data_IF_801185798292
#
_entry.id   IF_801185798292
#
_cell.length_a   1.000
_cell.length_b   1.000
_cell.length_c   1.000
_cell.angle_alpha   90.00
_cell.angle_beta   90.00
_cell.angle_gamma   90.00
#
_symmetry.space_group_name_H-M   'P 1'
#
loop_
_entity.id
_entity.type
_entity.pdbx_description
1 polymer ?
#
# COMPACT_ATOMS: atom_id res chain seq x y z
N UNK A 1 4.42 -31.24 -49.34
CA UNK A 1 5.07 -29.67 -49.71
C UNK A 1 4.15 -28.53 -49.45
N UNK A 2 3.87 -28.66 -48.30
CA UNK A 2 4.34 -27.46 -47.24
C UNK A 2 4.49 -26.14 -48.14
N UNK A 3 3.91 -25.62 -46.61
CA UNK A 3 4.17 -24.31 -46.08
C UNK A 3 2.98 -23.12 -45.19
N UNK A 4 2.83 -23.89 -44.37
CA UNK A 4 3.28 -23.29 -42.92
C UNK A 4 3.64 -21.89 -43.44
N UNK A 5 3.17 -20.69 -43.05
CA UNK A 5 3.48 -19.17 -43.05
C UNK A 5 3.30 -19.44 -41.45
N UNK A 6 4.72 -19.16 -41.07
CA UNK A 6 4.82 -18.99 -39.85
C UNK A 6 4.71 -17.16 -39.80
N UNK A 7 3.41 -17.16 -38.69
CA UNK A 7 3.70 -15.74 -37.64
C UNK A 7 4.87 -15.52 -36.53
N UNK A 8 5.54 -14.45 -37.33
CA UNK A 8 6.65 -14.42 -36.77
C UNK A 8 6.37 -13.31 -35.57
N UNK A 9 6.09 -13.83 -34.16
CA UNK A 9 6.17 -13.02 -32.97
C UNK A 9 6.69 -11.44 -32.97
N UNK A 10 5.79 -10.89 -32.81
CA UNK A 10 6.17 -9.73 -32.62
C UNK A 10 6.86 -9.62 -31.22
N UNK A 11 7.87 -8.80 -31.17
CA UNK A 11 8.81 -8.63 -30.28
C UNK A 11 8.44 -8.43 -29.12
N UNK A 12 8.90 -8.73 -27.57
CA UNK A 12 8.13 -8.81 -26.52
C UNK A 12 8.39 -7.41 -25.92
N UNK A 13 7.22 -6.67 -26.16
CA UNK A 13 7.19 -5.52 -25.64
C UNK A 13 7.84 -5.44 -24.08
N UNK A 14 7.54 -6.01 -23.49
CA UNK A 14 8.04 -6.14 -22.12
C UNK A 14 9.57 -6.31 -21.84
N UNK A 15 10.04 -6.91 -22.59
CA UNK A 15 11.33 -7.49 -22.20
C UNK A 15 12.36 -5.97 -21.73
N UNK A 16 12.12 -5.05 -21.91
CA UNK A 16 13.44 -3.75 -21.67
C UNK A 16 13.16 -3.41 -20.64
N UNK A 17 12.27 -3.53 -19.87
CA UNK A 17 11.36 -2.70 -18.66
C UNK A 17 10.91 -4.01 -17.08
N UNK A 18 11.67 -5.09 -17.12
CA UNK A 18 11.66 -6.39 -16.13
C UNK A 18 13.33 -6.90 -16.25
N UNK A 19 14.16 -5.70 -15.47
CA UNK A 19 15.59 -5.81 -15.52
C UNK A 19 16.03 -6.41 -13.89
N UNK A 20 14.77 -6.51 -12.85
CA UNK A 20 14.90 -7.16 -12.23
C UNK A 20 14.94 -8.70 -11.84
N UNK A 21 15.96 -9.25 -11.48
CA UNK A 21 16.34 -10.71 -11.63
C UNK A 21 15.59 -10.96 -10.13
N UNK A 22 14.99 -12.16 -9.55
CA UNK A 22 14.28 -12.45 -8.76
C UNK A 22 15.02 -13.43 -7.91
N UNK A 23 14.48 -13.99 -7.08
CA UNK A 23 15.22 -15.03 -6.43
C UNK A 23 15.31 -16.56 -6.99
N UNK A 24 16.38 -16.99 -6.84
CA UNK A 24 16.46 -18.55 -7.88
C UNK A 24 16.21 -19.55 -7.31
N UNK A 25 15.50 -19.64 -5.70
CA UNK A 25 15.35 -20.50 -4.79
C UNK A 25 13.39 -20.63 -5.36
N UNK A 26 12.84 -19.34 -5.38
CA UNK A 26 11.89 -18.93 -5.59
C UNK A 26 11.30 -19.56 -7.23
N UNK A 27 12.09 -18.96 -8.13
CA UNK A 27 11.94 -19.74 -9.75
C UNK A 27 12.32 -21.09 -9.45
N UNK A 28 12.86 -21.94 -8.75
CA UNK A 28 13.24 -23.56 -8.52
C UNK A 28 11.77 -23.78 -8.51
N UNK A 29 11.28 -23.44 -7.30
CA UNK A 29 10.37 -23.88 -6.59
C UNK A 29 9.00 -23.84 -7.28
N UNK A 30 8.48 -22.29 -8.02
CA UNK A 30 7.83 -22.21 -9.62
C UNK A 30 7.80 -23.28 -10.08
N UNK A 31 9.00 -23.25 -10.87
CA UNK A 31 9.05 -24.77 -12.11
C UNK A 31 8.75 -25.96 -11.29
N UNK A 32 8.84 -26.35 -9.81
CA UNK A 32 8.67 -27.47 -9.77
C UNK A 32 7.27 -27.46 -9.32
N UNK A 33 6.51 -26.44 -9.37
CA UNK A 33 4.84 -26.64 -9.62
C UNK A 33 4.15 -26.58 -11.06
N UNK A 34 5.10 -27.18 -11.93
CA UNK A 34 4.59 -26.99 -12.95
C UNK A 34 4.69 -25.71 -14.07
N UNK A 35 5.04 -24.55 -13.72
CA UNK A 35 5.36 -23.35 -14.33
C UNK A 35 6.21 -23.90 -15.72
N UNK A 36 6.53 -22.78 -16.55
CA UNK A 36 7.32 -22.70 -17.47
C UNK A 36 8.47 -22.21 -16.83
N UNK A 37 9.77 -21.65 -17.31
CA UNK A 37 10.83 -21.21 -17.34
C UNK A 37 10.65 -19.62 -17.01
N UNK A 38 9.76 -19.06 -18.23
CA UNK A 38 9.86 -17.75 -18.39
C UNK A 38 8.52 -17.29 -17.25
N UNK A 39 7.34 -18.53 -16.49
CA UNK A 39 6.81 -17.85 -16.25
C UNK A 39 7.42 -18.07 -14.55
N UNK A 40 8.11 -18.74 -13.90
CA UNK A 40 8.68 -19.36 -12.89
C UNK A 40 9.76 -17.61 -12.54
N UNK A 41 10.60 -17.24 -13.58
CA UNK A 41 11.51 -16.39 -13.35
C UNK A 41 10.97 -14.60 -13.62
N UNK A 42 9.31 -15.03 -14.05
CA UNK A 42 8.50 -13.86 -13.89
C UNK A 42 7.67 -13.82 -12.06
N UNK A 43 7.60 -15.09 -12.08
CA UNK A 43 7.22 -14.86 -10.20
C UNK A 43 8.45 -14.31 -9.44
N UNK A 44 9.38 -15.00 -9.61
CA UNK A 44 10.68 -14.11 -8.86
C UNK A 44 11.01 -12.73 -9.38
N UNK A 45 10.84 -12.36 -10.63
CA UNK A 45 11.21 -11.16 -10.82
C UNK A 45 9.65 -10.41 -9.92
N UNK A 46 8.75 -10.29 -10.23
CA UNK A 46 7.78 -10.09 -9.12
C UNK A 46 8.00 -10.00 -7.76
N UNK A 47 8.55 -10.87 -7.45
CA UNK A 47 8.59 -10.57 -5.57
C UNK A 47 9.81 -9.71 -5.19
N UNK A 48 10.79 -9.95 -6.26
CA UNK A 48 12.07 -9.12 -5.60
C UNK A 48 11.50 -7.58 -5.77
N UNK A 49 10.20 -6.84 -7.18
CA UNK A 49 9.55 -5.72 -6.79
C UNK A 49 8.66 -5.61 -5.95
N UNK A 50 8.55 -6.36 -5.45
CA UNK A 50 7.24 -6.36 -4.07
C UNK A 50 8.00 -6.21 -3.03
N UNK A 51 9.52 -6.90 -2.90
CA UNK A 51 10.13 -6.34 -1.92
C UNK A 51 10.62 -5.19 -1.74
N UNK A 52 11.06 -4.41 -3.34
CA UNK A 52 11.52 -2.98 -3.33
C UNK A 52 10.67 -2.19 -2.57
N UNK A 53 8.96 -2.74 -3.41
CA UNK A 53 7.85 -1.43 -3.03
C UNK A 53 7.67 -1.14 -1.96
N UNK A 54 7.28 -2.46 -1.11
CA UNK A 54 7.16 -2.89 0.53
C UNK A 54 8.12 -2.20 1.36
N UNK A 55 9.46 -2.31 1.15
CA UNK A 55 10.49 -1.37 1.77
C UNK A 55 10.38 -0.13 1.38
N UNK A 56 10.38 0.12 0.56
CA UNK A 56 10.01 1.80 0.37
C UNK A 56 8.72 2.47 1.04
N UNK A 57 8.14 1.58 0.99
CA UNK A 57 6.45 2.13 1.47
C UNK A 57 6.83 1.87 3.13
N UNK A 58 7.48 0.83 4.21
CA UNK A 58 7.87 0.78 4.99
C UNK A 58 8.82 2.11 5.54
N UNK A 59 9.86 2.33 4.91
CA UNK A 59 11.16 2.84 5.23
C UNK A 59 9.73 4.65 5.60
N UNK A 60 8.62 4.89 4.75
CA UNK A 60 7.84 5.69 5.02
C UNK A 60 8.83 7.56 4.66
N UNK A 61 9.69 7.06 3.45
CA UNK A 61 10.74 7.42 2.75
C UNK A 61 10.00 9.37 2.62
N UNK A 62 9.28 9.24 1.77
CA UNK A 62 8.22 10.24 0.89
C UNK A 62 7.60 10.86 2.31
N UNK A 63 7.17 10.57 3.14
CA UNK A 63 6.52 10.40 4.29
C UNK A 63 7.37 12.09 5.15
N UNK A 64 8.90 11.18 5.12
CA UNK A 64 9.58 11.49 5.70
C UNK A 64 10.17 12.72 5.01
N UNK A 65 10.45 12.84 4.18
CA UNK A 65 10.45 13.97 2.47
C UNK A 65 9.79 14.91 3.04
N UNK A 66 8.66 14.96 3.05
CA UNK A 66 7.59 15.90 3.34
C UNK A 66 7.69 16.53 4.33
N UNK A 67 7.72 15.90 5.45
CA UNK A 67 7.72 16.53 6.85
C UNK A 67 8.87 17.22 6.94
N UNK A 68 10.37 16.96 6.98
CA UNK A 68 11.24 17.83 6.90
C UNK A 68 11.38 19.49 6.61
N UNK A 69 10.30 19.27 5.09
CA UNK A 69 10.22 20.49 4.33
C UNK A 69 9.12 21.58 5.03
N UNK A 70 7.74 20.74 5.61
CA UNK A 70 6.81 21.12 6.12
C UNK A 70 6.73 21.73 7.08
N UNK A 71 6.94 20.92 8.27
CA UNK A 71 7.00 20.86 9.76
C UNK A 71 7.70 20.03 10.14
N UNK A 72 9.38 20.19 10.54
CA UNK A 72 9.81 18.98 11.26
C UNK A 72 9.59 18.60 12.87
N UNK A 73 8.57 19.20 13.28
CA UNK A 73 8.04 18.97 14.71
C UNK A 73 7.15 17.80 14.29
N UNK A 74 6.53 17.26 13.63
CA UNK A 74 5.72 16.41 12.89
C UNK A 74 6.88 14.85 13.00
N UNK A 75 6.23 14.01 13.60
CA UNK A 75 6.75 12.65 13.23
C UNK A 75 5.99 11.92 12.20
N UNK A 76 6.24 10.75 11.39
CA UNK A 76 5.40 10.37 10.09
C UNK A 76 3.97 9.98 10.83
N UNK A 77 4.45 9.68 12.17
CA UNK A 77 3.01 8.85 12.43
C UNK A 77 1.85 9.77 12.94
N UNK A 78 2.16 11.48 12.79
CA UNK A 78 1.18 12.34 12.72
C UNK A 78 0.51 12.70 11.26
N UNK A 79 1.53 12.78 10.20
CA UNK A 79 0.78 12.55 8.85
C UNK A 79 0.32 11.31 8.26
N UNK A 80 0.52 9.75 8.94
CA UNK A 80 -0.75 9.12 8.94
C UNK A 80 -2.01 9.34 9.85
N UNK A 81 -1.98 9.98 10.88
CA UNK A 81 -3.15 10.41 11.54
C UNK A 81 -3.71 11.70 10.80
N UNK A 82 -3.30 12.08 10.69
CA UNK A 82 -3.70 13.66 9.49
C UNK A 82 -4.28 12.68 8.53
N UNK A 83 -3.80 11.90 7.63
CA UNK A 83 -4.13 11.11 6.52
C UNK A 83 -5.72 10.39 6.54
N UNK A 84 -5.36 9.39 7.86
CA UNK A 84 -6.68 8.85 8.12
C UNK A 84 -7.86 9.68 8.91
N UNK A 85 -7.79 10.61 9.33
CA UNK A 85 -8.43 12.07 10.01
C UNK A 85 -9.20 11.91 8.63
N UNK A 86 -8.33 12.64 6.90
CA UNK A 86 -8.92 13.06 6.02
C UNK A 86 -9.57 12.18 5.40
N UNK A 87 -9.65 10.51 5.64
CA UNK A 87 -10.06 9.80 4.75
C UNK A 87 -11.34 9.44 4.61
N UNK A 88 -12.34 9.93 5.56
CA UNK A 88 -13.77 9.76 5.38
C UNK A 88 -14.39 11.31 6.34
N UNK A 89 -13.90 12.73 6.25
CA UNK A 89 -13.69 14.07 6.63
C UNK A 89 -14.65 14.40 6.18
N UNK A 90 -16.27 14.61 5.98
CA UNK A 90 -17.11 15.15 5.33
C UNK A 90 -17.55 16.07 6.13
N UNK A 91 -18.99 16.80 5.71
CA UNK A 91 -19.66 17.68 5.86
C UNK A 91 -21.26 16.97 6.98
N UNK A 92 -20.75 16.17 6.38
CA UNK A 92 -22.60 14.83 7.14
C UNK A 92 -22.23 14.35 8.27
N UNK A 93 -23.27 14.18 9.27
CA UNK A 93 -23.06 13.06 10.51
C UNK A 93 -22.78 11.84 10.28
N UNK A 94 -22.60 11.23 9.59
CA UNK A 94 -22.06 9.89 8.83
C UNK A 94 -20.95 10.18 9.02
N UNK A 95 -19.93 11.41 8.37
CA UNK A 95 -18.23 11.40 8.10
C UNK A 95 -17.70 12.16 9.44
N UNK A 96 -18.28 11.32 10.64
CA UNK A 96 -17.57 11.26 11.83
C UNK A 96 -16.69 10.75 12.22
N UNK A 97 -15.22 11.11 12.11
CA UNK A 97 -13.98 10.59 12.84
C UNK A 97 -13.95 10.59 14.40
N UNK A 98 -14.17 9.52 14.93
CA UNK A 98 -13.77 9.52 16.48
C UNK A 98 -11.95 8.58 16.22
N UNK A 99 -11.56 8.77 17.88
CA UNK A 99 -10.21 8.21 17.64
C UNK A 99 -10.14 6.63 17.70
N UNK A 100 -11.47 5.68 17.65
CA UNK A 100 -11.06 4.16 17.45
C UNK A 100 -11.38 4.27 15.91
N UNK A 101 -11.97 4.77 15.49
CA UNK A 101 -11.91 5.58 13.33
C UNK A 101 -9.92 5.31 12.88
N UNK A 102 -9.79 6.28 13.93
CA UNK A 102 -8.43 6.51 13.50
C UNK A 102 -7.45 5.33 13.84
N UNK A 103 -7.60 4.76 14.74
CA UNK A 103 -6.29 2.88 15.36
C UNK A 103 -6.95 2.33 14.13
N UNK A 104 -8.27 1.93 13.53
CA UNK A 104 -8.62 1.00 12.90
C UNK A 104 -7.90 1.22 11.61
N UNK A 105 -7.85 2.52 10.93
CA UNK A 105 -7.25 2.79 9.67
C UNK A 105 -5.91 3.04 9.89
N UNK A 106 -5.47 3.32 11.02
CA UNK A 106 -3.65 3.14 11.38
C UNK A 106 -3.27 1.82 11.34
N UNK A 107 -3.99 1.20 11.85
CA UNK A 107 -3.65 -0.57 12.33
C UNK A 107 -2.91 -0.95 14.01
N UNK A 108 -3.51 0.31 14.43
CA UNK A 108 -2.61 0.95 15.68
C UNK A 108 -3.64 0.45 16.72
N UNK A 109 -2.64 -0.07 18.27
CA UNK A 109 -4.05 0.41 19.03
C UNK A 109 -4.54 1.43 19.46
N UNK A 110 -5.81 1.41 20.70
CA UNK A 110 -6.55 2.91 20.71
C UNK A 110 -5.69 3.85 21.83
N UNK A 111 -5.06 3.13 22.38
CA UNK A 111 -4.01 3.93 23.35
C UNK A 111 -3.12 4.95 22.89
N UNK A 112 -2.28 4.42 21.57
CA UNK A 112 -1.43 5.00 20.75
C UNK A 112 -2.11 5.99 19.43
N UNK A 113 -3.13 5.79 19.27
CA UNK A 113 -3.95 6.58 18.57
C UNK A 113 -4.64 7.49 19.05
N UNK A 114 -4.80 7.47 20.67
CA UNK A 114 -5.37 8.66 20.98
C UNK A 114 -4.04 9.43 21.89
N UNK A 115 -2.89 9.27 22.06
CA UNK A 115 -1.80 10.03 22.29
C UNK A 115 -1.45 10.71 21.01
N UNK A 116 -1.46 9.58 19.61
CA UNK A 116 -0.57 10.73 18.55
C UNK A 116 -2.19 11.79 18.56
N UNK A 117 -3.56 11.60 18.45
CA UNK A 117 -4.77 12.54 18.43
C UNK A 117 -4.95 13.52 19.03
N UNK A 118 -3.95 13.53 20.33
CA UNK A 118 -3.67 14.49 21.59
C UNK A 118 -2.64 15.26 20.82
N UNK A 119 -1.77 15.01 20.33
CA UNK A 119 -0.43 15.41 19.97
C UNK A 119 -0.97 16.64 18.77
N UNK A 120 -1.81 16.20 18.31
CA UNK A 120 -2.15 16.92 16.65
C UNK A 120 -3.23 17.80 17.15
N UNK A 121 -3.93 17.95 18.28
CA UNK A 121 -4.87 18.66 18.58
C UNK A 121 -3.87 19.61 19.54
N UNK A 122 -3.25 19.78 20.28
CA UNK A 122 -2.18 20.29 21.06
C UNK A 122 -1.21 20.96 20.04
N UNK A 123 -0.62 20.54 18.83
CA UNK A 123 -0.04 21.78 17.92
C UNK A 123 -0.59 22.12 16.76
N UNK A 124 -2.32 21.70 17.03
CA UNK A 124 -3.06 22.65 16.09
C UNK A 124 -3.57 22.30 14.45
N UNK A 125 -3.16 20.85 14.55
CA UNK A 125 -3.04 20.28 13.49
C UNK A 125 -4.67 19.39 12.87
N UNK A 126 -5.38 19.08 14.61
CA UNK A 126 -6.81 18.37 14.64
C UNK A 126 -7.43 19.75 15.52
N UNK A 127 -8.48 19.66 15.61
CA UNK A 127 -9.72 19.92 16.96
C UNK A 127 -10.61 19.15 17.42
N UNK A 128 -11.31 18.91 18.38
CA UNK A 128 -12.48 18.24 18.64
C UNK A 128 -13.72 18.64 18.97
N UNK A 129 -14.74 17.97 18.38
CA UNK A 129 -15.62 18.09 18.33
C UNK A 129 -17.20 17.19 18.63
N UNK A 130 -17.79 17.91 19.21
CA UNK A 130 -19.18 16.87 20.12
C UNK A 130 -19.83 16.10 19.09
N UNK A 131 -19.84 15.17 18.73
CA UNK A 131 -20.39 13.82 17.71
C UNK A 131 -22.11 14.62 17.63
N UNK A 132 -22.79 14.62 16.68
CA UNK A 132 -24.11 15.29 16.19
C UNK A 132 -25.27 13.66 16.26
N UNK A 133 -24.52 12.37 16.43
CA UNK A 133 -25.55 11.73 16.19
C UNK A 133 -25.82 10.82 17.72
N UNK A 134 -24.02 11.18 18.80
CA UNK A 134 -24.15 10.59 20.11
C UNK A 134 -23.35 11.22 21.17
N UNK A 135 -23.97 12.51 22.12
CA UNK A 135 -23.49 13.03 22.52
C UNK A 135 -22.37 13.05 23.80
N UNK A 136 -22.43 11.71 24.17
CA UNK A 136 -21.08 10.88 24.71
C UNK A 136 -19.56 10.65 23.93
N UNK A 137 -19.77 11.18 22.60
CA UNK A 137 -18.72 10.57 21.50
C UNK A 137 -17.89 11.84 21.51
N UNK A 138 -16.83 11.79 21.26
CA UNK A 138 -16.18 12.98 20.64
C UNK A 138 -15.19 12.50 19.57
N UNK A 139 -15.75 13.32 18.00
CA UNK A 139 -14.99 13.22 17.37
C UNK A 139 -13.82 14.60 16.81
N UNK A 140 -13.18 14.00 16.08
CA UNK A 140 -12.01 14.89 15.24
C UNK A 140 -12.15 15.57 13.96
N UNK A 141 -11.39 16.70 13.65
CA UNK A 141 -12.01 17.70 12.19
C UNK A 141 -10.02 17.86 12.13
N UNK A 142 -10.24 17.75 10.51
CA UNK A 142 -8.99 18.64 10.71
C UNK A 142 -8.81 19.85 10.40
N UNK A 143 -7.82 20.68 11.07
CA UNK A 143 -7.77 22.26 10.50
C UNK A 143 -7.55 22.77 9.44
N UNK A 144 -8.04 24.15 8.67
CA UNK A 144 -7.30 24.28 7.37
C UNK A 144 -5.90 24.54 7.25
N UNK A 145 -5.17 24.16 7.68
CA UNK A 145 -4.08 24.18 7.88
C UNK A 145 -3.78 22.52 7.61
N UNK A 146 -4.23 21.62 7.69
CA UNK A 146 -4.16 20.15 7.82
C UNK A 146 -4.47 19.62 6.63
N UNK A 147 -6.05 20.47 6.33
CA UNK A 147 -6.97 19.70 4.67
C UNK A 147 -5.89 20.50 3.86
N UNK A 148 -4.92 21.77 3.57
CA UNK A 148 -4.16 22.05 3.04
C UNK A 148 -2.94 20.87 2.65
N UNK A 149 -2.51 20.77 3.74
CA UNK A 149 -1.68 19.67 3.64
C UNK A 149 -1.90 18.47 3.21
N UNK A 150 -2.74 17.85 3.24
CA UNK A 150 -3.13 16.86 3.02
C UNK A 150 -3.21 16.73 1.34
N UNK A 151 -4.39 17.67 0.94
CA UNK A 151 -4.45 18.22 -0.51
C UNK A 151 -2.89 18.45 -0.66
N UNK A 152 -1.65 18.84 -0.58
CA UNK A 152 -0.39 19.07 -1.31
C UNK A 152 0.17 17.46 -1.58
N UNK A 153 -0.07 16.51 -0.43
CA UNK A 153 0.44 15.96 -0.38
C UNK A 153 -0.26 14.99 -1.04
N UNK A 154 -1.42 14.67 -1.89
CA UNK A 154 -2.22 13.89 -2.32
C UNK A 154 -1.84 14.12 -3.85
N UNK A 155 -2.11 15.51 -4.16
CA UNK A 155 -1.58 15.77 -4.83
C UNK A 155 -0.17 15.76 -5.71
N UNK A 156 0.92 15.67 -5.00
CA UNK A 156 2.10 15.46 -5.21
C UNK A 156 2.04 13.71 -5.44
N UNK A 157 1.85 13.01 -4.37
CA UNK A 157 1.79 11.66 -4.49
C UNK A 157 1.20 11.17 -6.05
N UNK A 158 0.06 11.66 -6.68
CA UNK A 158 -0.32 11.52 -7.88
C UNK A 158 0.30 12.09 -8.93
N UNK A 159 1.16 13.36 -8.94
CA UNK A 159 2.10 13.91 -9.62
C UNK A 159 2.99 12.36 -9.99
N UNK A 160 3.59 12.30 -9.12
CA UNK A 160 4.73 10.96 -8.92
C UNK A 160 4.55 9.83 -9.38
N UNK A 161 3.06 9.63 -9.15
CA UNK A 161 2.38 7.96 -9.86
C UNK A 161 1.94 8.58 -11.22
N UNK A 162 1.59 9.52 -11.80
CA UNK A 162 1.22 9.69 -12.71
C UNK A 162 2.55 9.94 -13.62
N UNK A 163 3.84 10.55 -13.11
CA UNK A 163 4.78 10.70 -13.95
C UNK A 163 6.00 9.07 -14.14
N UNK A 164 5.65 8.28 -13.39
CA UNK A 164 5.76 6.85 -13.32
C UNK A 164 5.08 6.16 -14.48
N UNK A 165 3.78 6.75 -14.61
CA UNK A 165 3.36 5.79 -15.63
C UNK A 165 3.58 6.77 -17.11
N UNK A 166 3.86 7.67 -16.81
CA UNK A 166 3.39 8.60 -18.28
C UNK A 166 4.29 8.17 -19.83
N UNK A 167 5.14 7.02 -19.55
CA UNK A 167 5.92 6.87 -20.28
C UNK A 167 4.91 5.04 -20.78
N UNK A 168 3.65 4.95 -20.49
CA UNK A 168 3.02 3.70 -20.92
C UNK A 168 2.33 3.85 -21.93
N UNK A 169 2.25 3.08 -22.65
CA UNK A 169 0.87 3.06 -23.86
C UNK A 169 -0.51 2.71 -23.10
N UNK A 170 -1.44 3.16 -23.89
CA UNK A 170 -3.03 3.12 -23.19
C UNK A 170 -2.84 1.30 -22.72
N UNK A 171 -2.77 0.93 -23.67
CA UNK A 171 -2.82 -0.77 -23.45
C UNK A 171 -1.92 -1.36 -22.47
N UNK A 172 -0.90 -1.09 -22.21
CA UNK A 172 -0.01 -1.57 -21.02
C UNK A 172 -0.74 -0.94 -19.53
N UNK A 173 -1.42 0.39 -19.60
CA UNK A 173 -1.78 0.69 -18.19
C UNK A 173 -3.64 0.11 -17.91
N UNK A 174 -3.89 -0.36 -19.34
CA UNK A 174 -5.38 -1.03 -18.80
C UNK A 174 -4.96 -2.32 -18.23
N UNK A 175 -4.07 -3.00 -19.30
CA UNK A 175 -3.71 -4.65 -18.70
C UNK A 175 -3.04 -4.16 -17.28
N UNK A 176 -2.08 -3.33 -17.04
CA UNK A 176 -1.70 -3.59 -15.99
C UNK A 176 -2.43 -3.36 -14.53
N UNK A 177 -3.72 -2.42 -15.06
CA UNK A 177 -4.59 -2.31 -14.03
C UNK A 177 -5.50 -3.40 -13.68
N UNK A 178 -5.59 -3.86 -14.80
CA UNK A 178 -6.24 -5.55 -14.65
C UNK A 178 -5.65 -6.53 -13.90
N UNK A 179 -4.51 -7.05 -14.39
CA UNK A 179 -3.78 -7.41 -13.33
C UNK A 179 -3.26 -7.56 -12.07
N UNK A 180 -2.84 -6.50 -11.63
CA UNK A 180 -2.53 -5.46 -10.37
C UNK A 180 -3.67 -5.80 -9.59
N UNK A 181 -5.18 -5.92 -9.86
CA UNK A 181 -6.41 -5.88 -9.36
C UNK A 181 -6.43 -7.37 -8.95
N UNK A 182 -6.24 -8.17 -10.07
CA UNK A 182 -6.39 -10.00 -9.83
C UNK A 182 -5.47 -10.23 -9.05
N UNK A 183 -4.03 -9.62 -8.92
CA UNK A 183 -2.97 -9.54 -8.03
C UNK A 183 -3.17 -9.61 -6.90
N UNK A 184 -3.43 -8.37 -6.38
CA UNK A 184 -3.85 -7.54 -4.86
C UNK A 184 -5.28 -8.60 -4.30
N UNK A 185 -5.98 -9.21 -5.12
CA UNK A 185 -7.01 -9.82 -4.16
C UNK A 185 -6.59 -10.99 -3.58
N UNK A 186 -5.19 -11.31 -3.42
CA UNK A 186 -4.65 -12.61 -2.52
C UNK A 186 -4.20 -12.05 -1.10
N UNK A 187 -4.07 -10.30 -1.02
CA UNK A 187 -3.82 -9.41 0.19
C UNK A 187 -4.82 -9.30 0.47
N UNK A 188 -6.39 -9.17 0.01
CA UNK A 188 -7.66 -8.98 0.36
C UNK A 188 -8.10 -10.35 0.91
N UNK A 189 -7.91 -11.31 1.20
CA UNK A 189 -8.36 -12.56 1.45
C UNK A 189 -7.77 -13.09 3.24
N UNK A 190 -8.40 -12.55 4.06
CA UNK A 190 -7.91 -12.48 4.94
C UNK A 190 -7.91 -14.34 5.67
N UNK A 191 -8.90 -15.46 5.13
CA UNK A 191 -8.55 -16.75 5.67
C UNK A 191 -7.22 -17.33 4.52
N UNK A 192 -7.02 -17.01 3.30
CA UNK A 192 -5.99 -17.47 2.81
C UNK A 192 -4.87 -17.18 3.67
N UNK A 193 -4.68 -15.74 3.88
CA UNK A 193 -3.63 -15.19 5.11
C UNK A 193 -3.76 -16.07 6.57
N UNK A 194 -4.27 -16.80 7.27
CA UNK A 194 -4.92 -17.18 8.06
C UNK A 194 -4.12 -18.88 7.96
N UNK A 195 -4.73 -19.62 6.94
CA UNK A 195 -3.93 -20.79 6.04
C UNK A 195 -2.39 -20.95 6.24
N UNK A 196 -2.20 -19.63 4.91
CA UNK A 196 -0.52 -19.55 4.78
C UNK A 196 0.20 -19.28 6.41
N UNK A 197 -0.48 -18.44 7.73
CA UNK A 197 0.16 -18.20 8.97
C UNK A 197 0.23 -19.80 9.70
N UNK A 198 -0.82 -20.46 9.42
CA UNK A 198 -0.74 -22.11 9.92
C UNK A 198 0.16 -22.93 9.45
N UNK A 199 0.01 -22.76 8.10
CA UNK A 199 1.24 -23.93 7.86
C UNK A 199 2.88 -23.37 8.18
N UNK A 200 3.08 -22.24 7.92
CA UNK A 200 4.14 -21.70 8.38
C UNK A 200 4.64 -21.72 10.15
N UNK A 201 3.24 -21.71 10.82
CA UNK A 201 3.75 -22.25 12.04
C UNK A 201 4.04 -24.10 12.57
N UNK A 202 3.45 -24.71 11.31
CA UNK A 202 3.61 -25.78 11.18
C UNK A 202 4.82 -26.53 10.91
N UNK A 203 5.45 -25.64 9.62
CA UNK A 203 6.42 -25.93 9.44
C UNK A 203 7.87 -25.80 10.62
N UNK A 204 7.88 -24.59 11.29
CA UNK A 204 8.45 -24.75 11.99
C UNK A 204 8.87 -25.43 13.47
N UNK A 205 7.01 -25.78 13.86
CA UNK A 205 7.32 -26.67 14.79
C UNK A 205 7.47 -28.11 14.33
N UNK A 206 7.69 -28.74 13.01
CA UNK A 206 7.90 -29.93 12.78
C UNK A 206 9.77 -29.49 12.84
N UNK A 207 10.33 -28.21 12.43
CA UNK A 207 11.93 -28.53 12.64
C UNK A 207 12.34 -28.26 13.86
N UNK A 208 11.80 -27.99 14.94
CA UNK A 208 12.11 -27.76 16.04
C UNK A 208 12.14 -29.13 17.15
N UNK A 209 11.78 -30.31 16.10
CA UNK A 209 11.65 -31.73 16.72
C UNK A 209 13.00 -32.61 16.28
N UNK A 210 13.89 -31.97 15.36
CA UNK A 210 14.82 -32.94 15.35
C UNK A 210 16.43 -32.36 15.81
#
# INVERSE_FOLDING_TARGET
MSSNDTETGKPDRFSALCQTRGDQDLADLARGSGLSEAAADAVAAIDAVMAKVRRSVQRRDFGRLILARIDPSLEVSHLDAIIALSAGAGDTPQDEVTVGIIAERMGIDPSRASRISADLVERGYAFRVASQLDARRICLKLTARSERLVTAVRQTKWRIFAGALAQWDEQDLVTFATLLERFAGWATDEDGMRRAADAVKQVMDETELV
#
